data_IF_838024482624
#
_entry.id   IF_838024482624
#
_cell.length_a   1.000
_cell.length_b   1.000
_cell.length_c   1.000
_cell.angle_alpha   90.00
_cell.angle_beta   90.00
_cell.angle_gamma   90.00
#
_symmetry.space_group_name_H-M   'P 1'
#
loop_
_entity.id
_entity.type
_entity.pdbx_description
1 polymer ?
#
# COMPACT_ATOMS: atom_id res chain seq x y z
N UNK A 1 -1.08 23.96 21.59
CA UNK A 1 -0.80 24.14 20.35
C UNK A 1 -1.19 22.95 19.57
N UNK A 2 -2.06 22.86 18.53
CA UNK A 2 -2.93 22.23 17.98
C UNK A 2 -1.43 21.56 17.12
N UNK A 3 -1.43 20.39 16.60
CA UNK A 3 -0.62 19.46 16.38
C UNK A 3 -0.53 19.69 14.79
N UNK A 4 1.33 19.54 14.22
CA UNK A 4 1.19 19.44 12.94
C UNK A 4 0.94 18.69 12.27
N UNK A 5 -0.01 17.64 13.04
CA UNK A 5 -1.00 16.35 12.08
C UNK A 5 -1.97 17.41 11.51
N UNK A 6 -2.81 17.98 12.70
CA UNK A 6 -3.99 18.58 11.96
C UNK A 6 -4.21 19.55 10.40
N UNK A 7 -2.98 20.13 10.82
CA UNK A 7 -2.82 21.15 9.76
C UNK A 7 -2.55 20.61 8.63
N UNK A 8 -1.72 19.45 8.29
CA UNK A 8 -1.65 18.66 7.36
C UNK A 8 -2.63 17.69 6.87
N UNK A 9 -3.64 17.20 7.96
CA UNK A 9 -4.82 17.11 7.12
C UNK A 9 -5.83 17.99 6.62
N UNK A 10 -5.95 19.01 7.04
CA UNK A 10 -6.40 19.98 6.44
C UNK A 10 -6.04 20.14 5.48
N UNK A 11 -4.85 20.10 5.06
CA UNK A 11 -4.43 20.67 4.02
C UNK A 11 -3.93 19.86 2.80
N UNK A 12 -4.05 18.69 3.13
CA UNK A 12 -4.46 17.20 2.31
C UNK A 12 -5.89 17.42 1.92
N UNK A 13 -7.00 17.77 2.47
CA UNK A 13 -8.15 17.45 2.28
C UNK A 13 -9.13 18.18 1.29
N UNK A 14 -8.30 19.59 1.58
CA UNK A 14 -9.03 21.23 1.21
C UNK A 14 -9.78 20.79 -0.67
N UNK A 15 -8.63 20.22 -1.27
CA UNK A 15 -8.66 20.40 -2.45
C UNK A 15 -9.85 18.81 -3.13
N UNK A 16 -10.20 18.26 -2.29
CA UNK A 16 -11.29 16.98 -2.40
C UNK A 16 -12.42 17.10 -1.62
N UNK A 17 -12.61 18.52 -0.95
CA UNK A 17 -13.15 18.31 0.13
C UNK A 17 -15.25 18.59 -0.27
N UNK A 18 -15.01 18.99 -1.55
CA UNK A 18 -16.38 19.33 -2.65
C UNK A 18 -16.99 18.00 -3.00
N UNK A 19 -16.11 17.11 -2.66
CA UNK A 19 -16.36 15.79 -3.62
C UNK A 19 -16.59 14.82 -2.29
N UNK A 20 -16.43 15.03 -0.94
CA UNK A 20 -17.09 14.41 -0.10
C UNK A 20 -18.44 14.26 0.09
N UNK A 21 -19.16 13.31 0.30
CA UNK A 21 -21.03 13.58 0.25
C UNK A 21 -21.71 13.16 1.76
N UNK A 22 -20.63 12.15 2.13
CA UNK A 22 -21.22 11.57 3.84
C UNK A 22 -20.91 12.22 5.03
N UNK A 23 -19.37 12.86 4.73
CA UNK A 23 -18.78 13.44 6.07
C UNK A 23 -18.87 15.16 6.25
N UNK A 24 -18.76 15.48 6.58
CA UNK A 24 -18.59 17.32 6.88
C UNK A 24 -17.17 17.13 7.26
N UNK A 25 -16.66 18.53 6.72
CA UNK A 25 -15.27 18.38 6.60
C UNK A 25 -14.51 18.26 7.80
N UNK A 26 -15.01 18.82 8.91
CA UNK A 26 -14.49 19.02 10.16
C UNK A 26 -14.80 17.54 10.97
N UNK A 27 -15.38 16.69 10.48
CA UNK A 27 -15.76 15.57 11.00
C UNK A 27 -14.32 14.25 10.29
N UNK A 28 -14.56 14.62 8.91
CA UNK A 28 -12.95 14.00 8.24
C UNK A 28 -11.59 14.25 8.12
N UNK A 29 -11.39 15.33 8.86
CA UNK A 29 -10.54 15.61 9.24
C UNK A 29 -10.11 15.54 10.68
N UNK A 30 -11.32 15.39 11.12
CA UNK A 30 -11.28 14.67 12.62
C UNK A 30 -10.86 13.13 12.86
N UNK A 31 -11.23 12.14 11.74
CA UNK A 31 -11.58 10.62 11.97
C UNK A 31 -10.11 10.33 10.62
N UNK A 32 -9.61 11.66 10.20
CA UNK A 32 -8.23 10.65 9.85
C UNK A 32 -7.17 11.14 10.63
N UNK A 33 -7.30 12.28 11.57
CA UNK A 33 -6.15 12.54 12.75
C UNK A 33 -6.33 10.86 13.43
N UNK A 34 -7.33 10.62 13.84
CA UNK A 34 -8.10 9.68 14.93
C UNK A 34 -7.32 8.36 14.17
N UNK A 35 -7.04 8.06 13.17
CA UNK A 35 -6.60 7.07 12.18
C UNK A 35 -5.33 6.79 12.22
N UNK A 36 -4.36 7.78 11.90
CA UNK A 36 -2.83 8.00 12.30
C UNK A 36 -2.57 8.03 13.75
N UNK A 37 -3.14 8.89 14.54
CA UNK A 37 -3.12 8.34 16.20
C UNK A 37 -3.48 7.13 16.81
N UNK A 38 -4.28 6.05 15.84
CA UNK A 38 -4.51 4.43 16.46
C UNK A 38 -3.19 3.88 15.81
N UNK A 39 -2.89 3.94 14.69
CA UNK A 39 -1.61 3.17 13.97
C UNK A 39 -0.24 4.09 15.10
N UNK A 40 -0.08 4.91 15.51
CA UNK A 40 1.29 5.37 16.48
C UNK A 40 1.21 4.46 17.65
N UNK A 41 -0.07 4.66 18.28
CA UNK A 41 -0.73 3.46 19.68
C UNK A 41 -0.50 2.00 19.32
N UNK A 42 -0.59 1.66 18.38
CA UNK A 42 -0.17 -0.03 17.74
C UNK A 42 1.64 -0.15 18.03
N UNK A 43 2.51 1.13 17.86
CA UNK A 43 3.59 0.37 17.23
C UNK A 43 4.62 0.43 18.94
N UNK A 44 5.57 -0.95 18.69
CA UNK A 44 6.53 -1.04 19.81
C UNK A 44 7.81 -0.60 19.89
N UNK A 45 7.94 1.24 20.33
CA UNK A 45 8.95 1.72 20.07
C UNK A 45 10.34 1.04 21.37
N UNK A 46 10.26 -0.15 22.09
CA UNK A 46 10.79 -0.39 23.09
C UNK A 46 11.64 -1.38 22.63
N UNK A 47 11.22 -1.54 21.49
CA UNK A 47 11.79 -2.93 21.01
C UNK A 47 13.30 -2.93 20.44
N UNK A 48 14.38 -3.04 21.11
CA UNK A 48 16.04 -3.04 20.85
C UNK A 48 16.13 -3.76 19.05
N UNK A 49 15.39 -4.59 18.67
CA UNK A 49 15.58 -5.12 17.50
C UNK A 49 15.10 -4.34 16.19
N UNK A 50 14.14 -3.54 16.22
CA UNK A 50 13.73 -2.90 15.22
C UNK A 50 14.09 -1.15 15.03
N UNK A 51 14.40 -1.68 13.59
CA UNK A 51 14.85 -0.20 12.91
C UNK A 51 13.34 0.80 13.02
N UNK A 52 13.71 1.92 13.44
CA UNK A 52 13.21 3.76 12.87
C UNK A 52 12.80 3.02 11.58
N UNK A 53 13.04 2.65 10.24
CA UNK A 53 11.99 2.30 8.78
C UNK A 53 11.12 1.63 9.12
N UNK A 54 11.48 0.13 10.11
CA UNK A 54 11.00 -0.90 10.22
C UNK A 54 9.09 -0.12 10.77
N UNK A 55 9.58 0.43 12.17
CA UNK A 55 8.72 1.01 12.56
C UNK A 55 7.73 2.32 11.55
N UNK A 56 8.56 3.31 11.10
CA UNK A 56 7.72 3.96 9.46
C UNK A 56 6.94 2.94 8.72
N UNK A 57 7.30 2.06 8.17
CA UNK A 57 6.49 0.94 7.41
C UNK A 57 5.49 0.62 8.39
N UNK A 58 5.53 0.03 9.36
CA UNK A 58 4.27 -0.05 10.48
C UNK A 58 3.24 0.93 10.44
N UNK A 59 3.44 2.16 11.00
CA UNK A 59 2.84 2.80 10.92
C UNK A 59 2.05 3.23 9.68
N UNK A 60 3.25 3.76 8.57
CA UNK A 60 2.22 3.58 7.52
C UNK A 60 0.91 2.30 7.14
N UNK A 61 1.44 1.32 7.24
CA UNK A 61 0.47 -0.02 7.27
C UNK A 61 -0.96 0.47 8.16
N UNK A 62 -1.00 0.81 9.31
CA UNK A 62 -1.67 0.73 10.21
C UNK A 62 -2.44 2.02 10.34
N UNK A 63 -1.96 2.99 9.44
CA UNK A 63 -2.82 4.26 9.17
C UNK A 63 -3.81 3.85 7.76
N UNK A 64 -2.94 3.80 6.69
CA UNK A 64 -3.81 3.13 5.21
C UNK A 64 -4.74 2.11 5.26
N UNK A 65 -4.28 1.29 6.37
CA UNK A 65 -5.26 0.18 6.56
C UNK A 65 -6.42 0.75 7.31
N UNK A 66 -6.62 1.36 7.97
CA UNK A 66 -7.44 1.98 8.90
C UNK A 66 -8.67 3.15 7.83
N UNK A 67 -7.23 4.07 6.97
CA UNK A 67 -7.81 4.73 6.11
C UNK A 67 -8.82 3.92 5.17
N UNK A 68 -8.27 3.18 4.29
CA UNK A 68 -9.44 2.42 3.43
C UNK A 68 -10.44 1.49 3.97
N UNK A 69 -10.20 0.78 4.91
CA UNK A 69 -11.25 0.43 5.76
C UNK A 69 -12.31 1.22 5.76
N UNK A 70 -12.23 2.68 5.94
CA UNK A 70 -13.09 3.19 6.73
C UNK A 70 -13.79 4.05 5.18
N UNK A 71 -13.17 4.52 4.19
CA UNK A 71 -13.28 5.70 3.32
C UNK A 71 -12.86 4.96 2.19
N UNK A 72 -12.30 3.77 1.76
CA UNK A 72 -11.73 3.32 0.58
C UNK A 72 -12.30 3.11 -0.49
N UNK A 73 -14.12 3.54 -0.14
CA UNK A 73 -15.04 3.29 -1.41
C UNK A 73 -15.26 4.50 -1.86
N UNK A 74 -14.46 5.85 -1.42
CA UNK A 74 -14.49 6.74 -1.94
C UNK A 74 -13.86 7.13 -3.71
N UNK A 75 -14.47 7.98 -4.20
CA UNK A 75 -13.68 8.54 -5.51
C UNK A 75 -12.75 9.27 -5.77
N UNK A 76 -12.68 9.78 -4.40
CA UNK A 76 -12.00 10.73 -4.48
C UNK A 76 -10.51 10.72 -3.93
N UNK A 77 -10.46 9.28 -2.62
CA UNK A 77 -9.53 8.98 -1.66
C UNK A 77 -7.92 8.97 -2.63
N UNK A 78 -8.13 8.44 -4.19
CA UNK A 78 -6.61 8.23 -5.01
C UNK A 78 -6.62 9.68 -5.48
N UNK A 79 -7.05 11.43 -4.93
CA UNK A 79 -6.45 12.42 -5.32
C UNK A 79 -5.81 13.15 -4.41
N UNK A 80 -6.07 12.22 -2.74
CA UNK A 80 -5.55 13.12 -1.54
C UNK A 80 -3.92 12.50 -1.68
N UNK A 81 -3.34 13.24 -1.39
CA UNK A 81 -1.49 13.24 -0.97
C UNK A 81 -1.53 12.67 0.50
N UNK A 82 -1.63 11.88 0.72
CA UNK A 82 -1.08 11.45 2.64
C UNK A 82 0.68 11.74 2.78
N UNK A 83 1.12 12.20 1.87
CA UNK A 83 2.55 11.97 2.07
C UNK A 83 3.19 13.03 2.91
N UNK A 84 2.44 14.30 3.04
CA UNK A 84 2.90 15.19 4.58
C UNK A 84 1.97 15.00 5.93
N UNK A 85 0.71 14.60 5.31
CA UNK A 85 0.09 13.85 7.05
C UNK A 85 1.08 12.53 7.53
N UNK A 86 1.38 11.74 6.64
CA UNK A 86 2.21 10.53 6.96
C UNK A 86 4.02 10.84 8.07
N UNK A 87 4.20 12.39 7.64
CA UNK A 87 5.55 12.85 7.67
C UNK A 87 5.26 13.75 8.85
N UNK A 88 3.89 14.08 9.03
CA UNK A 88 3.79 15.19 10.39
C UNK A 88 2.90 14.34 11.48
N UNK A 89 2.20 13.13 11.15
CA UNK A 89 2.12 12.12 12.26
C UNK A 89 3.43 11.40 12.33
N UNK A 90 4.54 10.96 11.20
CA UNK A 90 5.54 10.56 12.50
C UNK A 90 6.48 11.48 13.52
N UNK A 91 6.13 12.51 12.67
CA UNK A 91 7.32 14.23 13.97
C UNK A 91 6.47 14.16 15.28
N UNK A 92 5.26 13.94 14.89
CA UNK A 92 4.10 14.30 16.45
C UNK A 92 4.17 13.09 16.73
N UNK A 93 4.18 11.63 16.90
CA UNK A 93 3.86 10.34 17.80
C UNK A 93 5.14 9.81 17.96
N UNK A 94 6.54 10.13 17.06
CA UNK A 94 7.52 9.08 17.10
C UNK A 94 8.43 9.32 18.29
N UNK A 95 8.76 8.76 19.70
CA UNK A 95 9.62 9.69 20.45
C UNK A 95 11.00 10.15 19.82
N UNK A 96 11.41 11.53 20.31
CA UNK A 96 12.73 11.98 19.48
C UNK A 96 13.50 10.86 19.30
N UNK A 97 14.53 10.23 20.31
CA UNK A 97 15.37 9.57 20.63
C UNK A 97 15.35 8.67 19.30
N UNK A 98 14.06 8.33 18.87
CA UNK A 98 14.10 7.31 17.58
C UNK A 98 14.36 8.02 16.42
N UNK A 99 14.41 9.43 16.25
CA UNK A 99 14.75 9.83 14.65
C UNK A 99 15.60 11.05 14.91
N UNK A 100 16.26 10.87 16.40
CA UNK A 100 17.51 12.34 16.91
C UNK A 100 18.75 12.11 15.63
N UNK A 101 19.17 10.94 15.74
CA UNK A 101 20.22 10.58 14.88
C UNK A 101 20.02 10.17 13.44
N UNK A 102 18.77 10.47 12.74
CA UNK A 102 18.18 10.46 11.26
C UNK A 102 18.45 11.59 10.34
N UNK A 103 19.06 11.32 9.46
CA UNK A 103 19.24 12.98 8.78
C UNK A 103 17.63 12.54 7.63
N UNK A 104 17.37 14.38 7.85
CA UNK A 104 16.12 14.38 7.19
C UNK A 104 15.71 13.91 5.79
N UNK A 105 16.81 13.94 5.03
CA UNK A 105 16.90 13.61 3.72
C UNK A 105 16.55 11.56 3.81
N UNK A 106 16.85 11.24 4.61
CA UNK A 106 16.78 9.78 4.89
C UNK A 106 15.47 9.61 5.00
N UNK A 107 14.93 10.36 6.12
CA UNK A 107 13.80 10.04 6.43
C UNK A 107 12.59 10.47 5.60
N UNK A 108 12.73 11.26 5.01
CA UNK A 108 11.72 12.02 3.82
C UNK A 108 11.67 10.59 3.14
N UNK A 109 12.51 10.24 2.31
CA UNK A 109 12.82 8.99 1.36
C UNK A 109 12.32 8.25 1.92
N UNK A 110 12.54 7.58 3.22
CA UNK A 110 11.73 6.24 3.54
C UNK A 110 10.15 6.99 3.88
N UNK A 111 9.86 7.90 4.47
CA UNK A 111 7.93 7.97 4.23
C UNK A 111 7.65 8.09 2.92
N UNK A 112 8.82 8.65 2.05
CA UNK A 112 7.49 9.00 0.73
C UNK A 112 7.64 7.18 -0.05
N UNK A 113 9.00 6.24 0.77
CA UNK A 113 8.60 4.90 -0.02
C UNK A 113 7.37 4.06 0.78
N UNK A 114 7.26 4.43 1.84
CA UNK A 114 6.82 3.78 3.05
C UNK A 114 4.91 4.03 2.67
N UNK A 115 4.52 5.62 2.33
CA UNK A 115 3.96 5.69 1.73
C UNK A 115 3.04 5.34 0.93
N UNK A 116 3.94 5.58 -0.96
CA UNK A 116 3.67 5.02 -2.02
C UNK A 116 3.36 2.94 -1.88
N UNK A 117 4.35 2.72 -1.16
CA UNK A 117 3.90 1.14 -0.81
C UNK A 117 2.63 1.06 -0.23
N UNK A 118 2.13 1.43 0.80
CA UNK A 118 1.49 1.13 1.82
C UNK A 118 0.10 1.04 1.56
N UNK A 119 0.07 2.85 0.54
CA UNK A 119 -1.33 3.60 -0.03
C UNK A 119 -1.85 2.43 -1.26
N UNK A 120 -0.66 2.18 -1.98
CA UNK A 120 -0.44 1.28 -3.25
C UNK A 120 -1.14 0.25 -3.18
N UNK A 121 -0.80 -1.00 -1.64
CA UNK A 121 -1.13 -1.90 -1.42
C UNK A 121 -2.63 -2.33 -0.71
N UNK A 122 -3.15 -1.21 -0.25
CA UNK A 122 -4.20 -1.12 -0.06
C UNK A 122 -5.67 -0.78 -0.94
N UNK A 123 -5.29 -0.19 -2.00
CA UNK A 123 -5.75 -0.11 -3.18
C UNK A 123 -5.73 -1.18 -4.66
N UNK A 124 -4.42 -1.66 -4.41
CA UNK A 124 -4.34 -2.76 -4.71
C UNK A 124 -5.22 -4.15 -4.83
N UNK A 125 -4.65 -4.75 -3.59
CA UNK A 125 -5.10 -6.06 -2.89
C UNK A 125 -6.73 -6.43 -3.09
N UNK A 126 -7.63 -5.19 -2.48
CA UNK A 126 -8.53 -5.48 -2.56
C UNK A 126 -9.47 -5.64 -3.86
N UNK A 127 -8.84 -5.27 -5.38
CA UNK A 127 -9.57 -5.27 -6.26
C UNK A 127 -8.87 -7.29 -7.24
N UNK A 128 -7.48 -7.52 -6.75
CA UNK A 128 -6.81 -8.38 -6.88
C UNK A 128 -8.00 -9.55 -5.97
N UNK A 129 -8.19 -9.06 -4.96
CA UNK A 129 -8.90 -10.44 -4.20
C UNK A 129 -10.39 -10.53 -5.08
N UNK A 130 -11.12 -9.30 -4.79
CA UNK A 130 -12.37 -9.27 -5.82
C UNK A 130 -12.36 -9.67 -7.12
N UNK A 131 -11.02 -9.81 -8.01
CA UNK A 131 -10.86 -10.04 -9.41
C UNK A 131 -10.69 -12.20 -9.17
N UNK A 132 -10.28 -12.00 -8.27
CA UNK A 132 -9.88 -14.11 -8.74
C UNK A 132 -11.10 -14.23 -7.89
N UNK A 133 -12.11 -13.69 -7.25
CA UNK A 133 -13.24 -14.58 -6.60
C UNK A 133 -14.17 -14.18 -7.84
N UNK A 134 -14.10 -13.23 -8.75
CA UNK A 134 -14.72 -13.21 -9.63
C UNK A 134 -14.93 -14.51 -10.92
N UNK A 135 -13.41 -14.81 -10.52
CA UNK A 135 -12.84 -15.93 -11.30
C UNK A 135 -13.72 -17.64 -11.11
N UNK A 136 -14.44 -17.07 -9.74
CA UNK A 136 -14.44 -18.62 -9.24
C UNK A 136 -13.22 -19.58 -8.35
N UNK A 137 -12.73 -18.47 -7.80
CA UNK A 137 -11.55 -18.76 -6.83
C UNK A 137 -11.99 -19.00 -5.95
N UNK A 138 -11.97 -19.80 -4.92
CA UNK A 138 -12.30 -19.95 -3.84
C UNK A 138 -11.32 -20.51 -2.21
N UNK A 139 -11.83 -20.05 -1.36
CA UNK A 139 -11.24 -20.97 -0.18
C UNK A 139 -9.17 -20.77 -0.01
N UNK A 140 -9.04 -22.12 -0.19
CA UNK A 140 -7.71 -22.00 0.06
C UNK A 140 -7.11 -22.29 -1.68
N UNK A 141 -7.65 -22.15 -2.51
CA UNK A 141 -7.33 -22.08 -3.74
C UNK A 141 -7.07 -20.78 -4.37
N UNK A 142 -7.92 -20.00 -3.88
CA UNK A 142 -7.81 -18.50 -4.00
C UNK A 142 -7.13 -17.48 -3.08
N UNK A 143 -6.87 -18.31 -2.07
CA UNK A 143 -5.45 -17.68 -1.23
C UNK A 143 -4.23 -18.28 -2.05
N UNK A 144 -3.88 -19.07 -2.33
CA UNK A 144 -2.56 -19.79 -3.00
C UNK A 144 -2.28 -18.98 -4.15
N UNK A 145 -3.56 -18.05 -4.56
CA UNK A 145 -2.80 -17.57 -5.93
C UNK A 145 -3.04 -16.00 -5.93
N UNK A 146 -3.84 -15.36 -4.82
CA UNK A 146 -3.70 -14.33 -4.02
C UNK A 146 -2.43 -13.55 -3.39
N UNK A 147 -1.92 -15.00 -2.64
CA UNK A 147 -0.56 -14.72 -1.91
C UNK A 147 0.49 -14.91 -3.24
N UNK A 148 0.70 -15.50 -4.41
CA UNK A 148 1.46 -15.91 -5.06
C UNK A 148 1.18 -14.69 -6.05
N UNK A 149 0.30 -14.09 -6.70
CA UNK A 149 0.58 -12.83 -7.48
C UNK A 149 0.73 -11.73 -6.64
N UNK A 150 0.68 -11.58 -5.10
CA UNK A 150 0.89 -10.17 -4.61
C UNK A 150 2.90 -10.54 -4.41
N UNK A 151 3.16 -11.82 -3.63
CA UNK A 151 4.59 -11.74 -3.74
C UNK A 151 5.34 -11.75 -4.84
N UNK A 152 5.04 -12.35 -5.90
CA UNK A 152 5.13 -12.02 -7.47
C UNK A 152 5.31 -10.31 -7.66
N UNK A 153 4.71 -10.03 -7.59
CA UNK A 153 4.35 -8.01 -7.83
C UNK A 153 5.52 -7.87 -6.87
N UNK A 154 5.54 -7.86 -5.18
CA UNK A 154 6.38 -7.23 -4.72
C UNK A 154 8.07 -7.98 -4.90
N UNK A 155 8.62 -9.18 -5.40
CA UNK A 155 9.89 -9.53 -6.23
C UNK A 155 9.97 -8.78 -7.06
N UNK A 156 8.84 -8.62 -8.13
CA UNK A 156 9.52 -7.32 -9.15
C UNK A 156 9.42 -6.06 -8.96
N UNK A 157 9.21 -5.60 -8.02
CA UNK A 157 8.70 -4.17 -8.06
C UNK A 157 10.34 -3.61 -7.05
N UNK A 158 10.96 -4.78 -6.39
CA UNK A 158 12.50 -4.33 -5.87
C UNK A 158 13.64 -4.38 -6.70
N UNK A 159 13.01 -4.73 -8.60
CA UNK A 159 14.14 -4.41 -9.77
C UNK A 159 13.38 -3.53 -10.33
N UNK A 160 12.80 -2.56 -9.96
CA UNK A 160 12.21 -1.68 -11.25
C UNK A 160 12.71 -0.41 -10.97
N UNK A 161 13.05 0.43 -11.57
CA UNK A 161 13.74 1.67 -10.98
C UNK A 161 13.32 2.81 -12.10
N UNK A 162 12.86 2.97 -13.33
CA UNK A 162 11.91 3.66 -13.58
C UNK A 162 10.49 2.96 -14.03
N UNK A 163 9.67 3.24 -13.66
CA UNK A 163 8.28 3.12 -14.07
C UNK A 163 7.86 3.57 -15.15
N UNK A 164 8.17 4.96 -15.83
CA UNK A 164 8.39 5.50 -16.94
C UNK A 164 8.73 4.58 -18.45
N UNK A 165 9.72 3.78 -18.27
CA UNK A 165 10.66 3.25 -19.05
C UNK A 165 9.97 1.90 -19.34
N UNK A 166 9.48 1.74 -20.78
CA UNK A 166 9.27 0.96 -21.62
C UNK A 166 9.56 -0.15 -21.13
N UNK A 167 10.66 -0.28 -21.35
CA UNK A 167 11.40 -1.68 -21.00
C UNK A 167 11.44 -2.17 -19.83
N UNK A 168 11.82 -1.07 -18.65
CA UNK A 168 11.36 -1.81 -17.80
C UNK A 168 10.22 -1.81 -16.89
N UNK A 169 9.04 -1.81 -17.73
CA UNK A 169 7.75 -2.18 -17.39
C UNK A 169 7.45 -3.33 -18.00
N UNK A 170 8.30 -3.63 -19.54
CA UNK A 170 8.26 -5.58 -19.94
C UNK A 170 8.94 -6.07 -18.90
N UNK A 171 10.29 -5.98 -18.69
CA UNK A 171 11.34 -6.75 -17.84
C UNK A 171 10.52 -6.35 -16.28
N UNK A 172 9.35 -5.76 -15.68
CA UNK A 172 8.60 -6.18 -14.31
C UNK A 172 7.56 -7.00 -14.68
N UNK A 173 7.03 -6.89 -15.18
CA UNK A 173 5.77 -7.41 -15.98
C UNK A 173 6.06 -9.49 -16.26
N UNK A 174 7.06 -9.28 -16.64
CA UNK A 174 8.53 -11.18 -16.83
C UNK A 174 8.22 -11.12 -15.67
N UNK A 175 9.66 -10.55 -14.61
CA UNK A 175 9.45 -10.95 -13.26
C UNK A 175 8.67 -11.63 -12.41
N UNK A 176 7.30 -10.54 -12.81
CA UNK A 176 5.82 -10.62 -11.90
C UNK A 176 5.28 -12.03 -12.09
N UNK A 177 5.44 -12.44 -13.26
CA UNK A 177 5.07 -13.48 -13.64
C UNK A 177 5.99 -14.72 -13.37
N UNK A 178 6.83 -14.69 -13.70
CA UNK A 178 7.76 -15.61 -13.61
C UNK A 178 7.89 -15.94 -11.74
N UNK A 179 8.20 -14.96 -11.04
CA UNK A 179 8.06 -14.93 -9.31
C UNK A 179 6.27 -15.67 -8.98
N UNK A 180 5.40 -15.48 -9.47
CA UNK A 180 4.05 -15.79 -8.93
C UNK A 180 3.85 -17.25 -9.52
N UNK A 181 4.30 -17.83 -11.02
CA UNK A 181 4.34 -18.83 -11.36
C UNK A 181 5.65 -19.93 -9.80
N UNK A 182 6.75 -18.97 -9.49
CA UNK A 182 7.51 -19.64 -8.89
C UNK A 182 6.79 -20.21 -7.57
N UNK A 183 6.09 -19.11 -7.02
CA UNK A 183 5.58 -19.49 -5.64
C UNK A 183 4.53 -20.33 -6.00
N UNK A 184 3.71 -20.33 -6.62
CA UNK A 184 2.58 -21.16 -7.38
C UNK A 184 3.46 -22.63 -6.70
N UNK A 185 3.82 -22.77 -7.87
CA UNK A 185 4.82 -24.36 -7.56
C UNK A 185 5.13 -24.69 -6.27
N UNK A 186 5.50 -23.18 -5.61
CA UNK A 186 6.16 -23.86 -4.10
C UNK A 186 4.97 -24.31 -3.35
N UNK A 187 4.19 -23.69 -3.20
CA UNK A 187 2.30 -24.05 -2.77
C UNK A 187 1.86 -25.47 -3.20
N UNK A 188 1.85 -25.40 -4.48
CA UNK A 188 1.54 -27.27 -5.07
C UNK A 188 2.28 -27.87 -5.35
N UNK A 189 3.43 -27.94 -4.61
CA UNK A 189 4.33 -29.09 -4.83
C UNK A 189 4.76 -29.55 -5.71
N UNK A 190 4.97 -28.58 -7.02
CA UNK A 190 5.20 -28.29 -8.27
C UNK A 190 3.90 -28.69 -9.42
N UNK A 191 2.97 -28.48 -8.76
CA UNK A 191 1.78 -28.48 -9.93
C UNK A 191 0.95 -27.08 -10.03
N UNK A 192 1.27 -25.92 -10.53
CA UNK A 192 0.83 -24.82 -10.40
C UNK A 192 -0.47 -24.78 -11.01
N UNK A 193 -0.83 -25.49 -11.67
CA UNK A 193 -2.17 -25.77 -12.84
C UNK A 193 -3.08 -26.12 -12.01
N UNK A 194 -2.98 -27.04 -10.51
CA UNK A 194 -3.51 -27.20 -9.78
C UNK A 194 -4.39 -25.72 -9.06
N UNK A 195 -3.85 -24.64 -9.11
CA UNK A 195 -4.34 -23.47 -8.63
C UNK A 195 -4.97 -22.20 -9.98
N UNK A 196 -4.09 -22.33 -10.70
CA UNK A 196 -4.21 -21.53 -11.60
C UNK A 196 -4.38 -22.23 -13.03
N UNK A 197 -4.55 -22.62 -14.19
CA UNK A 197 -4.64 -22.88 -15.22
C UNK A 197 -4.01 -21.72 -16.21
N UNK A 198 -2.99 -22.01 -17.11
CA UNK A 198 -2.35 -20.90 -18.09
C UNK A 198 -3.11 -19.98 -18.13
N UNK A 199 -4.58 -20.08 -18.99
CA UNK A 199 -5.56 -19.22 -19.36
C UNK A 199 -5.99 -18.46 -18.28
N UNK A 200 -6.21 -18.90 -17.14
CA UNK A 200 -6.87 -18.01 -15.86
C UNK A 200 -5.25 -16.99 -15.33
N UNK A 201 -4.51 -17.43 -15.06
CA UNK A 201 -2.94 -16.88 -15.07
C UNK A 201 -2.96 -15.76 -15.89
N UNK A 202 -3.25 -15.73 -17.38
CA UNK A 202 -2.66 -14.51 -18.38
C UNK A 202 -4.23 -13.75 -18.13
N UNK A 203 -5.05 -13.98 -17.71
CA UNK A 203 -6.16 -13.61 -17.68
C UNK A 203 -6.25 -12.48 -16.32
N UNK A 204 -5.12 -12.98 -15.28
CA UNK A 204 -5.10 -12.14 -14.24
C UNK A 204 -4.46 -11.00 -14.61
N UNK A 205 -3.06 -11.28 -15.26
CA UNK A 205 -2.07 -10.45 -15.52
C UNK A 205 -2.41 -9.14 -16.32
N UNK A 206 -3.58 -9.65 -17.55
CA UNK A 206 -3.87 -8.56 -18.63
C UNK A 206 -4.89 -8.04 -17.91
N UNK A 207 -5.41 -8.39 -16.70
CA UNK A 207 -7.24 -7.33 -16.31
C UNK A 207 -6.10 -6.86 -15.32
N UNK A 208 -5.15 -6.81 -14.78
CA UNK A 208 -4.40 -5.77 -13.93
C UNK A 208 -3.53 -5.16 -14.32
N UNK A 209 -2.87 -5.39 -15.40
CA UNK A 209 -2.56 -4.71 -16.29
C UNK A 209 -3.55 -3.11 -17.27
N UNK A 210 -4.46 -3.74 -17.25
CA UNK A 210 -5.90 -3.22 -18.05
C UNK A 210 -6.31 -2.07 -17.11
N UNK A 211 -6.72 -2.10 -15.90
CA UNK A 211 -7.02 -1.41 -14.79
C UNK A 211 -6.03 -0.19 -14.28
N UNK A 212 -4.84 -0.39 -14.98
CA UNK A 212 -4.13 1.10 -15.20
C UNK A 212 -3.17 0.95 -13.43
N UNK A 213 -3.66 -0.16 -12.66
CA UNK A 213 -3.50 -0.10 -11.30
C UNK A 213 -2.02 -0.70 -10.61
N UNK A 214 -1.41 -0.61 -11.89
CA UNK A 214 0.14 -1.44 -11.52
C UNK A 214 0.83 -0.12 -11.20
N UNK A 215 0.89 0.86 -12.59
CA UNK A 215 2.27 1.39 -12.58
C UNK A 215 1.94 3.04 -12.90
N UNK A 216 0.80 3.35 -12.55
CA UNK A 216 0.29 4.60 -12.76
C UNK A 216 1.25 6.17 -11.62
N UNK A 217 1.45 5.37 -10.49
CA UNK A 217 2.30 6.59 -9.83
C UNK A 217 3.23 5.94 -8.88
N UNK A 218 4.23 5.96 -9.76
CA UNK A 218 5.59 6.26 -9.26
C UNK A 218 6.67 7.01 -9.84
#
# INVERSE_FOLDING_TARGET
>A
MEGYLADAVAEAIEPVQHLEKEWEPAKLCKRLREYFKKAAKSLEFKDKGRSWTGLVNDFADSAFSSIFQAIGDRQWLDQVDFIFVLDAGIKEFFPRHVLDDVPQAELERSVLAAHDRAFEEQRYLPKLYDFLESMGLTGKTRKKAYDSVDEGRKVALRYMRDPSAPDEVKAFVSRWVDATVKNLHRFTQGDPASVLDEGQAAQIFEQLLKDGDLLTEA
#
